data_IF_456986866749
#
_entry.id   IF_456986866749
#
_cell.length_a   1.000
_cell.length_b   1.000
_cell.length_c   1.000
_cell.angle_alpha   90.00
_cell.angle_beta   90.00
_cell.angle_gamma   90.00
#
_symmetry.space_group_name_H-M   'P 1'
#
loop_
_entity.id
_entity.type
_entity.pdbx_description
1 polymer ?
#
# COMPACT_ATOMS: atom_id res chain seq x y z
N UNK A 1 15.83 22.80 -1.87
CA UNK A 1 15.04 23.16 -0.03
C UNK A 1 14.04 21.22 -0.39
N UNK A 2 13.59 20.82 0.38
CA UNK A 2 12.87 19.27 0.49
C UNK A 2 11.87 20.46 1.58
N UNK A 3 10.38 19.46 0.99
CA UNK A 3 9.09 19.45 1.97
C UNK A 3 8.76 18.21 2.41
N UNK A 4 8.47 17.83 3.65
CA UNK A 4 7.61 16.66 3.84
C UNK A 4 6.39 17.30 4.63
N UNK A 5 5.29 16.61 4.56
CA UNK A 5 3.84 16.89 5.13
C UNK A 5 2.84 15.35 5.17
N UNK A 6 1.85 15.69 6.22
CA UNK A 6 1.07 14.23 6.42
C UNK A 6 -0.55 15.59 5.99
N UNK A 7 -1.22 14.14 5.27
CA UNK A 7 -2.14 14.31 4.39
C UNK A 7 -3.25 13.33 4.82
N UNK A 8 -4.23 13.83 4.93
CA UNK A 8 -5.07 12.08 4.84
C UNK A 8 -5.55 12.33 3.36
N UNK A 9 -5.53 11.07 2.77
CA UNK A 9 -5.94 10.68 1.37
C UNK A 9 -6.74 9.31 1.75
N UNK A 10 -8.10 9.29 0.78
CA UNK A 10 -9.09 7.90 0.93
C UNK A 10 -8.70 7.47 -0.47
N UNK A 11 -8.82 6.20 -0.16
CA UNK A 11 -8.28 5.51 -1.47
C UNK A 11 -9.44 4.40 -1.18
N UNK A 12 -10.69 4.06 -2.66
CA UNK A 12 -11.23 3.11 -2.59
C UNK A 12 -10.62 1.60 -2.61
N UNK A 13 -10.39 0.97 -0.96
CA UNK A 13 -10.03 -0.02 -0.85
C UNK A 13 -11.03 -1.37 -0.33
N UNK A 14 -10.73 -2.81 -1.07
CA UNK A 14 -11.64 -3.48 -0.39
C UNK A 14 -10.51 -3.92 0.93
N UNK A 15 -11.76 -4.37 1.70
CA UNK A 15 -11.35 -4.44 3.05
C UNK A 15 -11.01 -6.26 3.16
N UNK A 16 -9.96 -5.98 3.94
CA UNK A 16 -9.20 -7.38 4.86
C UNK A 16 -10.76 -8.29 5.29
N UNK A 17 -10.69 -9.90 4.72
CA UNK A 17 -11.17 -10.54 5.29
C UNK A 17 -11.30 -10.84 7.04
N UNK A 18 -11.79 -11.86 7.26
CA UNK A 18 -12.00 -12.14 9.04
C UNK A 18 -10.53 -13.54 8.95
N UNK A 19 -9.68 -12.83 10.18
CA UNK A 19 -8.10 -13.72 10.22
C UNK A 19 -8.87 -14.94 10.30
N UNK A 20 -8.35 -16.28 10.03
CA UNK A 20 -8.41 -17.78 10.39
C UNK A 20 -8.28 -17.61 12.12
N UNK A 21 -8.70 -18.16 12.77
CA UNK A 21 -8.93 -18.76 13.99
C UNK A 21 -7.53 -19.57 14.57
N UNK A 22 -7.80 -20.12 13.53
CA UNK A 22 -6.30 -21.75 13.92
C UNK A 22 -5.01 -20.67 13.17
N UNK A 23 -3.64 -20.96 14.14
CA UNK A 23 -2.51 -20.64 13.78
C UNK A 23 -2.26 -21.50 12.25
N UNK A 24 -1.92 -21.11 11.56
CA UNK A 24 -1.58 -21.65 10.24
C UNK A 24 0.01 -22.22 10.05
N UNK A 25 0.53 -22.99 9.82
CA UNK A 25 2.11 -23.25 9.77
C UNK A 25 2.37 -23.40 8.50
N UNK A 26 2.45 -22.49 7.57
CA UNK A 26 2.97 -22.50 6.05
C UNK A 26 4.50 -22.78 5.78
N UNK A 27 5.32 -23.35 6.74
CA UNK A 27 6.33 -23.35 7.05
C UNK A 27 7.87 -24.27 5.78
N UNK A 28 6.41 -25.22 4.98
CA UNK A 28 7.08 -26.12 4.07
C UNK A 28 6.28 -25.92 2.49
N UNK A 29 6.77 -25.01 1.67
CA UNK A 29 6.27 -24.32 0.34
C UNK A 29 7.32 -25.33 -0.26
N UNK A 30 6.77 -25.88 -1.03
CA UNK A 30 7.58 -27.21 -2.25
C UNK A 30 8.24 -25.88 -3.09
N UNK A 31 8.63 -25.09 -3.11
CA UNK A 31 8.87 -24.20 -4.35
C UNK A 31 10.30 -23.05 -3.81
N UNK A 32 11.28 -23.07 -4.29
CA UNK A 32 12.36 -22.00 -4.13
C UNK A 32 12.58 -21.21 -3.24
N UNK A 33 12.82 -21.93 -2.10
CA UNK A 33 14.01 -20.90 -0.96
C UNK A 33 13.29 -19.72 -0.15
N UNK A 34 11.88 -19.62 -0.27
CA UNK A 34 10.78 -19.06 0.34
C UNK A 34 10.27 -19.55 1.74
N UNK A 35 10.73 -19.30 3.18
CA UNK A 35 10.13 -19.53 4.17
C UNK A 35 8.47 -18.94 4.12
N UNK A 36 7.39 -19.85 3.86
CA UNK A 36 6.25 -19.26 4.00
C UNK A 36 6.02 -18.55 5.42
N UNK A 37 6.58 -18.92 6.45
CA UNK A 37 6.40 -18.35 7.73
C UNK A 37 5.77 -17.49 8.28
N UNK A 38 4.40 -17.10 8.88
CA UNK A 38 3.52 -16.01 9.09
C UNK A 38 3.40 -15.90 10.45
N UNK A 39 3.60 -16.96 11.20
CA UNK A 39 3.42 -16.90 12.72
C UNK A 39 3.91 -15.91 13.47
N UNK A 40 4.20 -15.37 14.30
CA UNK A 40 2.53 -15.33 15.17
C UNK A 40 1.06 -14.88 14.45
N UNK A 41 1.29 -13.88 13.32
CA UNK A 41 0.12 -13.20 12.60
C UNK A 41 -0.92 -14.51 12.12
N UNK A 42 -2.01 -13.74 12.34
CA UNK A 42 -3.14 -14.77 11.66
C UNK A 42 -3.19 -14.86 10.22
N UNK A 43 -3.61 -15.52 9.20
CA UNK A 43 -3.43 -16.13 8.06
C UNK A 43 -5.40 -15.40 7.55
N UNK A 44 -4.91 -14.33 6.67
CA UNK A 44 -6.42 -13.92 5.69
C UNK A 44 -6.39 -14.60 4.53
N UNK A 45 -7.68 -15.10 4.18
CA UNK A 45 -7.78 -16.25 3.30
C UNK A 45 -8.44 -15.40 2.05
N UNK A 46 -9.01 -14.14 2.41
CA UNK A 46 -10.29 -13.25 1.45
C UNK A 46 -9.95 -11.85 1.62
N UNK A 47 -10.97 -11.17 0.61
CA UNK A 47 -10.53 -9.80 0.50
C UNK A 47 -12.28 -9.62 0.23
N UNK A 48 -12.72 -8.45 1.01
CA UNK A 48 -13.88 -8.00 -0.07
C UNK A 48 -14.05 -8.08 -1.31
N UNK A 49 -15.70 -8.37 -1.84
CA UNK A 49 -15.92 -8.20 -3.26
C UNK A 49 -16.18 -6.59 -3.41
N UNK A 50 -16.28 -6.24 -2.27
CA UNK A 50 -16.96 -4.45 -2.15
C UNK A 50 -16.01 -3.40 -1.96
N UNK A 51 -15.48 -2.39 -2.61
CA UNK A 51 -14.25 -1.21 -2.37
C UNK A 51 -15.29 -0.35 -1.49
N UNK A 52 -14.94 0.40 -0.03
CA UNK A 52 -14.84 1.15 0.77
C UNK A 52 -14.00 2.39 0.47
N UNK A 53 -14.67 3.43 1.23
CA UNK A 53 -13.80 4.41 0.66
C UNK A 53 -12.78 4.77 2.21
N UNK A 54 -11.59 4.59 2.46
CA UNK A 54 -10.88 4.20 3.69
C UNK A 54 -10.00 5.51 3.74
N UNK A 55 -10.03 5.98 5.19
CA UNK A 55 -8.79 7.25 4.94
C UNK A 55 -7.35 6.72 5.62
N UNK A 56 -6.61 7.13 4.77
CA UNK A 56 -4.91 6.76 4.84
C UNK A 56 -4.32 8.06 5.68
N UNK A 57 -3.56 8.40 6.38
CA UNK A 57 -2.18 9.02 6.79
C UNK A 57 -1.25 9.15 5.61
N UNK A 58 -1.22 9.89 4.82
CA UNK A 58 -0.29 9.79 3.37
C UNK A 58 0.68 10.55 4.13
N UNK A 59 2.51 10.37 3.83
CA UNK A 59 3.31 11.10 4.22
C UNK A 59 3.72 11.46 2.69
N UNK A 60 3.18 12.76 2.22
CA UNK A 60 3.84 13.32 1.38
C UNK A 60 5.81 13.84 1.34
N UNK A 61 6.61 13.69 0.10
CA UNK A 61 7.72 13.80 0.26
C UNK A 61 7.77 14.84 -0.70
N UNK A 62 8.53 16.38 -1.47
CA UNK A 62 8.54 16.41 -2.57
C UNK A 62 9.82 17.89 -2.65
N UNK A 63 10.59 17.45 -3.70
CA UNK A 63 11.64 18.80 -3.67
C UNK A 63 11.38 19.21 -5.44
N UNK A 64 12.58 20.08 -5.90
CA UNK A 64 12.68 20.34 -7.03
C UNK A 64 12.23 18.96 -8.50
N UNK A 65 12.25 17.88 -8.16
CA UNK A 65 12.53 16.72 -9.48
C UNK A 65 11.54 16.15 -8.86
N UNK A 66 11.05 15.99 -8.20
CA UNK A 66 9.74 14.39 -7.71
C UNK A 66 9.09 15.00 -6.64
N UNK A 67 7.85 14.06 -6.50
CA UNK A 67 7.03 14.60 -5.38
C UNK A 67 6.57 12.90 -5.41
N UNK A 68 6.83 12.27 -3.57
CA UNK A 68 6.46 11.25 -3.46
C UNK A 68 5.61 10.91 -1.89
N UNK A 69 4.49 9.78 -2.47
CA UNK A 69 3.56 9.71 -1.44
C UNK A 69 4.01 8.27 -0.80
N UNK A 70 3.82 8.59 0.92
CA UNK A 70 4.25 7.18 1.22
C UNK A 70 2.69 6.62 2.01
N UNK A 71 2.51 5.95 2.28
CA UNK A 71 1.17 4.73 2.83
C UNK A 71 1.93 4.42 4.58
N UNK A 72 2.03 4.98 5.62
CA UNK A 72 2.78 3.88 6.98
C UNK A 72 1.68 3.55 7.15
N UNK A 73 0.18 3.24 7.14
CA UNK A 73 -0.72 2.01 7.40
C UNK A 73 -0.46 1.08 6.34
N UNK A 74 0.09 1.09 5.30
CA UNK A 74 0.30 0.03 4.30
C UNK A 74 1.66 -0.43 4.17
N UNK A 75 2.55 -0.54 5.21
CA UNK A 75 3.85 -0.85 5.38
C UNK A 75 4.69 -0.22 4.63
N UNK A 76 4.10 1.36 5.17
CA UNK A 76 5.09 2.31 4.72
C UNK A 76 5.30 2.38 2.84
N UNK A 77 4.72 2.00 2.00
CA UNK A 77 4.53 1.33 0.92
C UNK A 77 4.69 3.09 0.13
N UNK A 78 5.41 3.06 -1.07
CA UNK A 78 5.66 4.03 -1.63
C UNK A 78 4.25 3.51 -2.83
N UNK A 79 3.21 4.55 -2.78
CA UNK A 79 1.67 4.73 -3.33
C UNK A 79 2.10 4.99 -4.89
N UNK A 80 2.76 6.62 -4.62
CA UNK A 80 3.39 7.70 -6.08
C UNK A 80 4.37 8.20 -6.01
N UNK A 81 4.68 8.14 -6.85
CA UNK A 81 5.74 8.83 -7.00
C UNK A 81 5.85 9.26 -9.22
N UNK A 82 5.88 10.84 -8.48
CA UNK A 82 6.01 11.93 -10.05
C UNK A 82 7.10 12.28 -10.13
N UNK A 83 7.94 12.28 -11.35
CA UNK A 83 9.17 13.00 -11.93
C UNK A 83 8.54 13.96 -12.32
N UNK A 84 8.93 15.29 -11.89
CA UNK A 84 8.14 16.76 -11.93
C UNK A 84 9.48 17.30 -13.47
N UNK A 85 10.37 16.30 -13.51
CA UNK A 85 11.63 16.84 -15.27
C UNK A 85 10.55 16.38 -16.23
N UNK A 86 10.28 14.58 -16.10
CA UNK A 86 9.72 14.08 -17.60
C UNK A 86 8.07 13.91 -17.19
N UNK A 87 7.47 14.71 -16.26
CA UNK A 87 5.83 15.20 -16.41
C UNK A 87 5.49 13.70 -16.11
N UNK A 88 5.67 12.45 -15.39
CA UNK A 88 5.09 11.21 -15.60
C UNK A 88 5.77 10.45 -14.22
N UNK A 89 4.17 9.34 -13.49
CA UNK A 89 4.92 8.73 -12.53
C UNK A 89 5.85 7.72 -12.81
N UNK A 90 6.70 7.20 -12.35
CA UNK A 90 7.73 6.09 -12.41
C UNK A 90 7.40 4.85 -11.63
N UNK A 91 6.20 4.72 -10.39
CA UNK A 91 5.97 3.66 -10.11
C UNK A 91 4.65 3.26 -10.17
N UNK A 92 3.80 2.16 -10.74
CA UNK A 92 2.69 1.65 -10.77
C UNK A 92 1.73 2.77 -10.12
N UNK A 93 0.78 3.10 -10.36
CA UNK A 93 -0.23 3.74 -8.87
C UNK A 93 -1.78 3.71 -9.61
N UNK A 94 -2.19 2.80 -8.41
CA UNK A 94 -3.96 2.13 -8.45
C UNK A 94 -4.44 2.86 -7.35
N UNK A 95 -5.12 3.94 -8.02
CA UNK A 95 -5.71 5.18 -7.45
C UNK A 95 -7.20 4.54 -8.16
N UNK A 96 -8.25 4.57 -7.16
CA UNK A 96 -9.49 4.97 -8.15
C UNK A 96 -9.67 6.68 -8.87
N UNK A 97 -9.34 6.71 -9.77
CA UNK A 97 -9.79 7.66 -10.90
C UNK A 97 -10.64 8.59 -10.70
N UNK A 98 -10.22 9.22 -9.39
CA UNK A 98 -10.92 10.70 -9.05
C UNK A 98 -9.79 11.85 -8.47
N UNK A 99 -8.54 11.87 -8.63
CA UNK A 99 -7.51 12.80 -7.92
C UNK A 99 -7.11 13.17 -9.42
N UNK A 100 -7.11 14.91 -9.54
CA UNK A 100 -6.59 15.72 -10.59
C UNK A 100 -5.01 15.37 -10.41
N UNK A 101 -4.31 15.39 -12.11
CA UNK A 101 -2.80 15.25 -12.06
C UNK A 101 -1.89 16.63 -11.38
#
# INVERSE_FOLDING_TARGET
MVKAWREIVTIPTYQIGEPEKNPIFLEKRVYQGSSGVVYPYPVIESISDEKEDVDYQAIWIENEYIKVMILPQLGGRVQMAYDKIKKRHFVYITMSSNQPL
#
